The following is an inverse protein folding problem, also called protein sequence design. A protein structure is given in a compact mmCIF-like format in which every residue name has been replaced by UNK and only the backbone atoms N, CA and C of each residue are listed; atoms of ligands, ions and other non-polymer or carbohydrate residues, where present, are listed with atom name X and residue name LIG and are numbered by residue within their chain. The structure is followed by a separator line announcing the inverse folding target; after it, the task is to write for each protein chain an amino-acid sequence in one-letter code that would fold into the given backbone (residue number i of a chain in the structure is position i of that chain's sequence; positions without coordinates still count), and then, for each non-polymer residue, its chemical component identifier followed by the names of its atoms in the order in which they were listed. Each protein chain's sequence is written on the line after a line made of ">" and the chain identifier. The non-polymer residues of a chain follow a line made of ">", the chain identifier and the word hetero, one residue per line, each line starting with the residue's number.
data_IF_504810770879
#
_entry.id   IF_504810770879
#
_cell.length_a   1.000
_cell.length_b   1.000
_cell.length_c   1.000
_cell.angle_alpha   90.00
_cell.angle_beta   90.00
_cell.angle_gamma   90.00
#
_symmetry.space_group_name_H-M   'P 1'
#
loop_
_entity.id
_entity.type
_entity.pdbx_description
1 polymer ?
#
# COMPACT_ATOMS: atom_id res chain seq x y z
N UNK A 1 0.52 -84.74 7.19
CA UNK A 1 -0.71 -83.58 6.26
C UNK A 1 -1.01 -82.33 7.11
N UNK A 2 -0.28 -81.30 6.73
CA UNK A 2 -0.18 -80.05 7.59
C UNK A 2 -1.46 -78.89 6.77
N UNK A 3 -2.21 -78.59 7.21
CA UNK A 3 -2.88 -77.82 6.99
C UNK A 3 -2.68 -76.46 6.94
N UNK A 4 -2.47 -75.45 6.41
CA UNK A 4 -2.32 -73.90 6.89
C UNK A 4 -3.22 -73.22 6.59
N UNK A 5 -4.28 -72.75 7.35
CA UNK A 5 -5.52 -72.09 6.75
C UNK A 5 -4.64 -70.08 6.61
N UNK A 6 -4.76 -70.03 5.47
CA UNK A 6 -4.68 -68.70 5.49
C UNK A 6 -5.62 -67.51 5.45
N UNK A 7 -5.56 -66.49 6.54
CA UNK A 7 -6.33 -65.48 6.62
C UNK A 7 -5.95 -63.73 6.42
N UNK A 8 -6.92 -64.02 5.37
CA UNK A 8 -6.71 -62.20 4.34
C UNK A 8 -7.38 -61.41 5.40
N UNK A 9 -6.59 -60.62 5.78
CA UNK A 9 -6.97 -59.57 6.35
C UNK A 9 -7.02 -58.07 5.11
N UNK A 10 -8.29 -57.85 5.26
CA UNK A 10 -8.85 -56.82 4.16
C UNK A 10 -8.17 -55.54 5.00
N UNK A 11 -7.62 -54.60 5.12
CA UNK A 11 -7.30 -53.29 5.33
C UNK A 11 -8.43 -52.24 4.63
N UNK A 12 -9.54 -51.79 5.43
CA UNK A 12 -9.82 -50.81 4.38
C UNK A 12 -9.11 -49.16 5.00
N UNK A 13 -8.39 -48.88 3.66
CA UNK A 13 -7.96 -47.72 3.94
C UNK A 13 -8.53 -46.40 3.96
N UNK A 14 -9.08 -45.46 5.17
CA UNK A 14 -9.94 -44.89 5.41
C UNK A 14 -9.41 -43.43 4.73
N UNK A 15 -9.83 -42.97 3.56
CA UNK A 15 -9.60 -41.88 2.83
C UNK A 15 -10.12 -40.63 3.88
N UNK A 16 -9.39 -39.96 4.33
CA UNK A 16 -9.11 -39.03 5.25
C UNK A 16 -9.06 -38.00 4.18
N UNK A 17 -10.59 -37.22 4.05
CA UNK A 17 -10.26 -36.16 2.98
C UNK A 17 -10.56 -35.00 4.31
N UNK A 18 -9.36 -33.86 4.05
CA UNK A 18 -9.02 -33.04 4.03
C UNK A 18 -9.94 -31.80 4.04
N UNK A 19 -10.82 -31.87 4.92
CA UNK A 19 -11.82 -30.28 4.64
C UNK A 19 -11.11 -29.44 3.93
N UNK A 20 -11.24 -28.54 2.73
CA UNK A 20 -10.89 -27.38 2.26
C UNK A 20 -10.71 -26.18 3.41
N UNK A 21 -9.12 -26.27 4.02
CA UNK A 21 -8.97 -25.44 5.11
C UNK A 21 -9.58 -24.06 4.87
N UNK A 22 -10.30 -23.85 5.81
CA UNK A 22 -11.15 -22.30 5.95
C UNK A 22 -9.54 -21.78 6.35
N UNK A 23 -9.19 -20.87 5.50
CA UNK A 23 -7.75 -19.64 5.69
C UNK A 23 -8.63 -18.46 6.17
N UNK A 24 -8.03 -18.49 7.76
CA UNK A 24 -8.86 -17.17 7.97
C UNK A 24 -8.57 -15.90 7.09
N UNK A 25 -9.47 -14.82 7.31
CA UNK A 25 -9.95 -14.12 6.58
C UNK A 25 -8.72 -12.64 6.72
N UNK A 26 -8.26 -12.01 5.71
CA UNK A 26 -6.87 -11.26 6.05
C UNK A 26 -7.26 -9.77 7.12
N UNK A 27 -6.32 -9.74 7.74
CA UNK A 27 -6.37 -8.87 8.63
C UNK A 27 -4.88 -8.06 8.10
N UNK A 28 -5.59 -6.75 8.03
CA UNK A 28 -4.99 -5.43 7.45
C UNK A 28 -4.76 -5.24 8.57
N UNK A 29 -3.51 -4.41 8.74
CA UNK A 29 -2.72 -3.67 9.89
C UNK A 29 -1.97 -2.74 9.59
N UNK A 30 -1.73 -1.40 9.81
CA UNK A 30 -1.56 -0.35 10.02
C UNK A 30 0.19 -0.62 10.02
N UNK A 31 1.46 -0.31 8.91
CA UNK A 31 2.41 -0.14 9.30
C UNK A 31 3.07 0.51 10.75
N UNK A 32 3.58 0.10 11.52
CA UNK A 32 4.05 0.08 12.69
C UNK A 32 5.46 1.46 12.78
N UNK A 33 5.43 2.39 13.01
CA UNK A 33 6.94 3.79 12.78
C UNK A 33 7.98 3.07 13.92
N UNK A 34 7.31 2.41 15.20
CA UNK A 34 8.17 2.03 16.23
C UNK A 34 8.56 3.24 17.29
N UNK A 35 7.97 4.30 16.90
CA UNK A 35 8.17 5.74 18.03
C UNK A 35 6.69 5.42 18.88
N UNK A 36 6.82 6.85 19.87
CA UNK A 36 5.49 7.02 20.64
C UNK A 36 4.23 7.05 19.54
N UNK A 37 4.42 7.68 18.53
CA UNK A 37 2.59 8.86 18.05
C UNK A 37 2.80 7.48 16.70
N UNK A 38 2.17 6.38 17.08
CA UNK A 38 1.56 5.34 16.17
C UNK A 38 0.35 6.55 16.08
N UNK A 39 -0.50 5.69 14.44
CA UNK A 39 -1.72 6.19 13.97
C UNK A 39 -2.99 5.07 14.48
N UNK A 40 -3.63 5.71 14.99
CA UNK A 40 -4.76 4.50 15.66
C UNK A 40 -5.12 3.35 15.28
N UNK A 41 -6.10 2.67 15.83
CA UNK A 41 -6.26 1.75 15.00
C UNK A 41 -8.05 2.22 13.81
N UNK A 42 -7.97 1.77 12.58
CA UNK A 42 -9.23 1.99 11.90
C UNK A 42 -10.49 1.86 13.01
N UNK A 43 -11.50 2.65 13.24
CA UNK A 43 -12.88 2.43 13.83
C UNK A 43 -13.39 0.82 13.65
N UNK A 44 -13.98 0.38 14.42
CA UNK A 44 -14.19 -1.25 14.32
C UNK A 44 -15.30 -1.30 13.00
N UNK A 45 -15.38 -2.27 12.61
CA UNK A 45 -16.14 -2.81 11.13
C UNK A 45 -16.08 -1.80 10.30
N UNK A 46 -14.87 -0.65 10.17
CA UNK A 46 -14.39 -0.12 8.70
C UNK A 46 -13.68 -1.89 7.69
N UNK A 47 -13.58 -1.19 6.14
CA UNK A 47 -13.42 -2.24 5.56
C UNK A 47 -12.16 -1.99 4.70
N UNK A 48 -10.65 -2.23 4.53
CA UNK A 48 -10.24 -1.73 3.62
C UNK A 48 -10.21 -1.77 2.28
N UNK A 49 -10.18 -0.64 1.78
CA UNK A 49 -10.60 -0.55 -0.07
C UNK A 49 -9.56 -0.41 -0.84
N UNK A 50 -8.48 0.42 0.00
CA UNK A 50 -6.88 0.31 -1.21
C UNK A 50 -5.94 0.52 -0.35
N UNK A 51 -5.09 -0.09 -0.94
CA UNK A 51 -3.84 0.14 -0.11
C UNK A 51 -2.61 0.90 -1.08
N UNK A 52 -2.30 2.14 -0.83
CA UNK A 52 -1.70 2.70 -2.04
C UNK A 52 0.02 2.89 -1.46
N UNK A 53 0.74 2.88 -2.35
CA UNK A 53 2.15 3.57 -2.53
C UNK A 53 2.13 4.45 -3.17
N UNK A 54 3.19 5.48 -2.87
CA UNK A 54 3.50 6.84 -3.35
C UNK A 54 4.76 6.81 -3.56
N UNK A 55 5.16 7.09 -4.92
CA UNK A 55 6.64 7.43 -5.25
C UNK A 55 6.46 8.79 -5.41
N UNK A 56 7.53 10.17 -5.02
CA UNK A 56 7.73 11.36 -5.28
C UNK A 56 8.05 11.90 -4.52
N UNK A 57 8.14 13.42 -4.69
CA UNK A 57 9.15 14.41 -3.48
C UNK A 57 8.22 14.54 -2.67
N UNK A 58 8.57 15.01 -1.66
CA UNK A 58 7.90 15.71 -0.44
C UNK A 58 8.88 16.59 0.09
N UNK A 59 8.30 18.28 0.60
CA UNK A 59 9.28 19.16 0.70
C UNK A 59 9.13 18.86 2.28
N UNK A 60 9.68 19.05 3.31
CA UNK A 60 9.83 19.19 4.55
C UNK A 60 10.36 20.47 4.89
N UNK A 61 10.27 21.00 5.86
CA UNK A 61 10.64 22.23 6.85
C UNK A 61 10.98 21.76 8.00
N UNK A 62 12.16 22.11 8.47
CA UNK A 62 12.71 21.85 9.61
C UNK A 62 12.81 23.34 10.93
N UNK A 63 11.99 23.88 11.54
CA UNK A 63 12.28 24.97 12.38
C UNK A 63 13.56 25.44 12.60
N UNK A 64 14.66 23.90 12.90
CA UNK A 64 16.22 24.44 13.04
C UNK A 64 16.66 22.76 13.11
N UNK A 65 18.03 23.21 12.55
CA UNK A 65 19.19 22.44 12.61
C UNK A 65 19.00 20.70 13.56
N UNK A 66 18.20 21.56 14.89
CA UNK A 66 18.22 20.61 15.58
C UNK A 66 16.68 20.05 16.14
N UNK A 67 15.58 20.44 15.19
CA UNK A 67 14.33 20.50 15.32
C UNK A 67 14.19 18.97 15.69
N UNK A 68 13.37 18.23 16.73
CA UNK A 68 13.18 16.67 16.70
C UNK A 68 12.16 16.77 15.18
N UNK A 69 11.20 17.96 14.61
CA UNK A 69 10.05 17.76 14.28
C UNK A 69 10.01 18.67 12.86
N UNK A 70 9.34 18.02 11.75
CA UNK A 70 9.46 18.37 10.74
C UNK A 70 8.23 18.49 9.95
N UNK A 71 7.51 19.61 9.59
CA UNK A 71 6.65 20.01 8.87
C UNK A 71 6.47 19.45 7.35
N UNK A 72 5.77 18.88 7.04
CA UNK A 72 5.60 18.63 5.52
C UNK A 72 4.47 19.83 4.68
N UNK A 73 5.59 20.45 4.21
CA UNK A 73 4.57 22.22 3.89
C UNK A 73 4.62 21.70 2.05
N UNK A 74 4.52 20.51 1.21
CA UNK A 74 4.01 20.39 0.16
C UNK A 74 4.47 18.44 0.12
N UNK A 75 4.23 17.93 -1.13
CA UNK A 75 4.57 17.14 -1.73
C UNK A 75 3.90 16.55 -3.27
N UNK A 76 4.59 16.13 -3.77
CA UNK A 76 4.32 15.46 -5.40
C UNK A 76 4.32 14.49 -5.52
N UNK A 77 3.09 13.23 -6.02
CA UNK A 77 4.00 11.99 -5.91
C UNK A 77 2.67 11.32 -6.79
N UNK A 78 2.98 10.21 -7.55
CA UNK A 78 2.31 9.06 -8.17
C UNK A 78 2.04 8.16 -7.40
N UNK A 79 0.23 7.74 -7.20
CA UNK A 79 0.04 6.98 -6.48
C UNK A 79 -0.28 5.63 -7.01
N UNK A 80 0.04 4.17 -6.35
CA UNK A 80 -0.31 2.96 -6.85
C UNK A 80 -0.61 2.01 -6.08
N UNK A 81 -1.93 1.11 -6.62
CA UNK A 81 -2.61 0.28 -5.91
C UNK A 81 -1.40 -1.05 -5.45
N UNK A 82 -1.48 -1.28 -4.70
CA UNK A 82 -0.82 -2.72 -3.76
C UNK A 82 -1.76 -3.48 -3.28
N UNK A 83 -2.87 -3.34 -3.18
CA UNK A 83 -4.10 -3.92 -2.21
C UNK A 83 -3.59 -5.46 -2.28
N UNK A 84 -3.64 -6.00 -3.45
CA UNK A 84 -3.99 -6.97 -4.06
C UNK A 84 -2.02 -7.60 -3.29
N UNK A 85 -1.14 -7.37 -3.20
CA UNK A 85 0.26 -7.69 -2.36
C UNK A 85 0.47 -8.06 -1.00
N UNK A 86 -0.93 -7.26 -0.39
CA UNK A 86 -1.07 -7.56 1.21
C UNK A 86 -0.36 -8.58 1.24
N UNK A 87 0.30 -9.44 2.35
CA UNK A 87 0.17 -10.47 2.56
C UNK A 87 -0.54 -11.32 3.13
N UNK A 88 -0.98 -12.67 2.72
CA UNK A 88 -1.87 -13.77 3.12
C UNK A 88 -3.01 -13.13 1.83
N UNK A 89 -3.43 -12.31 0.85
CA UNK A 89 -4.36 -12.03 0.00
C UNK A 89 -4.01 -13.64 -0.64
N UNK A 90 -5.25 -13.99 -1.23
CA UNK A 90 -5.27 -15.27 -1.87
C UNK A 90 -4.84 -15.14 -3.10
N UNK A 91 -3.72 -15.94 -3.70
CA UNK A 91 -2.90 -16.26 -5.10
C UNK A 91 -2.17 -15.05 -5.51
N UNK A 92 -2.19 -13.30 -4.90
CA UNK A 92 -1.83 -12.76 -5.07
C UNK A 92 -0.60 -11.97 -4.30
N UNK A 93 -1.15 -12.37 -2.70
CA UNK A 93 -0.35 -11.76 -1.68
C UNK A 93 0.83 -11.84 -2.04
N UNK A 94 2.28 -11.38 -1.64
CA UNK A 94 3.54 -11.12 -1.72
C UNK A 94 4.09 -11.73 -0.34
N UNK A 95 5.58 -11.98 -0.43
CA UNK A 95 5.95 -12.69 1.02
C UNK A 95 6.32 -11.16 2.25
N UNK A 96 5.96 -11.49 3.59
CA UNK A 96 5.66 -10.43 4.63
C UNK A 96 7.06 -9.67 4.47
N UNK A 97 8.25 -10.09 4.35
CA UNK A 97 9.50 -9.58 4.11
C UNK A 97 9.85 -8.49 2.88
N UNK A 98 9.21 -8.88 1.60
CA UNK A 98 8.90 -8.37 0.53
C UNK A 98 7.79 -6.98 0.66
N UNK A 99 7.17 -7.82 1.16
CA UNK A 99 5.76 -6.42 1.60
C UNK A 99 6.43 -5.40 2.42
N UNK A 100 7.06 -5.73 3.38
CA UNK A 100 7.89 -4.40 4.31
C UNK A 100 9.39 -3.49 3.92
N UNK A 101 9.54 -4.36 2.71
CA UNK A 101 11.06 -3.38 1.89
C UNK A 101 10.47 -2.76 0.59
N UNK A 102 8.89 -2.71 0.72
CA UNK A 102 8.19 -2.40 -0.51
C UNK A 102 8.71 -0.48 -0.76
N UNK A 103 8.37 0.04 0.33
CA UNK A 103 8.94 1.40 0.48
C UNK A 103 10.39 1.56 0.02
N UNK A 104 11.38 0.55 0.25
CA UNK A 104 12.72 0.96 0.24
C UNK A 104 12.81 0.62 -0.90
N UNK A 105 12.74 -0.83 -1.24
CA UNK A 105 13.15 -1.04 -2.62
C UNK A 105 11.99 0.45 -3.91
N UNK A 106 11.42 0.99 -3.90
CA UNK A 106 10.55 1.91 -4.18
C UNK A 106 11.64 2.84 -4.64
N UNK A 107 12.63 3.52 -3.37
CA UNK A 107 13.19 4.38 -2.91
C UNK A 107 14.28 4.24 -4.02
N UNK A 108 14.75 3.34 -3.49
CA UNK A 108 16.51 3.24 -4.27
C UNK A 108 16.68 2.27 -5.52
N UNK A 109 15.73 1.61 -6.06
CA UNK A 109 15.65 1.27 -7.42
C UNK A 109 14.84 1.44 -8.53
N UNK A 110 13.64 2.53 -8.14
CA UNK A 110 12.69 2.98 -9.40
C UNK A 110 13.20 4.44 -9.42
N UNK A 111 13.15 5.09 -10.58
CA UNK A 111 13.30 6.42 -10.90
C UNK A 111 12.20 7.48 -10.16
N UNK A 112 12.10 9.01 -10.29
CA UNK A 112 11.06 9.28 -9.63
C UNK A 112 10.58 9.30 -11.00
N UNK A 113 9.09 8.90 -10.79
CA UNK A 113 7.92 8.99 -11.64
C UNK A 113 7.68 10.87 -11.89
N UNK A 114 8.47 11.87 -12.23
CA UNK A 114 7.88 13.05 -12.31
C UNK A 114 8.41 13.54 -13.51
N UNK A 115 8.23 14.81 -13.68
CA UNK A 115 8.92 15.51 -14.94
C UNK A 115 9.63 16.32 -14.35
N UNK A 116 10.77 16.36 -14.58
CA UNK A 116 11.91 17.16 -13.25
C UNK A 116 12.15 18.55 -14.05
N UNK A 117 12.03 19.30 -12.95
CA UNK A 117 12.54 21.13 -13.43
C UNK A 117 14.04 20.97 -13.92
N UNK A 118 14.39 21.50 -14.93
CA UNK A 118 15.23 21.64 -15.41
C UNK A 118 16.30 22.59 -14.81
N UNK A 119 17.64 21.77 -14.17
CA UNK A 119 18.68 22.35 -13.75
C UNK A 119 18.84 21.96 -12.53
N UNK A 120 17.49 21.09 -11.79
CA UNK A 120 17.51 20.74 -10.52
C UNK A 120 17.59 19.51 -10.31
N UNK A 121 18.25 18.65 -8.87
CA UNK A 121 18.47 17.29 -8.83
C UNK A 121 17.30 17.09 -8.16
N UNK A 122 16.47 17.53 -7.32
CA UNK A 122 15.13 16.86 -6.97
C UNK A 122 13.97 18.06 -7.08
N UNK A 123 14.15 18.34 -8.08
CA UNK A 123 12.88 19.30 -8.71
C UNK A 123 11.73 18.61 -9.87
N UNK A 124 10.63 19.03 -9.49
CA UNK A 124 9.73 18.13 -10.55
C UNK A 124 9.10 19.84 -11.25
N UNK A 125 8.60 19.68 -12.16
CA UNK A 125 7.82 21.27 -12.97
C UNK A 125 6.48 21.49 -12.70
N UNK A 126 6.83 22.67 -12.02
CA UNK A 126 5.52 23.03 -11.35
C UNK A 126 4.28 23.26 -11.75
N UNK A 127 4.14 23.28 -13.14
CA UNK A 127 2.99 23.49 -14.06
C UNK A 127 2.52 22.19 -14.51
N UNK A 128 3.46 21.13 -15.14
CA UNK A 128 3.39 19.47 -15.82
C UNK A 128 4.33 18.76 -15.09
N UNK A 129 4.06 18.52 -13.59
CA UNK A 129 4.69 17.85 -12.87
C UNK A 129 4.60 16.31 -13.10
N UNK A 130 3.40 15.58 -13.54
CA UNK A 130 3.08 14.68 -13.48
C UNK A 130 3.18 14.03 -15.22
N UNK A 131 4.17 12.65 -15.70
CA UNK A 131 3.89 12.36 -16.74
C UNK A 131 2.71 11.74 -16.88
N UNK A 132 2.52 11.05 -18.18
CA UNK A 132 1.29 10.24 -18.97
C UNK A 132 0.86 9.07 -17.30
N UNK A 133 -0.30 8.71 -17.15
CA UNK A 133 -0.31 7.01 -16.05
C UNK A 133 0.34 5.93 -16.56
N UNK A 134 0.99 5.06 -15.95
CA UNK A 134 1.62 4.19 -16.47
C UNK A 134 1.81 3.28 -15.04
N UNK A 135 1.21 1.86 -15.06
CA UNK A 135 1.83 1.11 -13.84
C UNK A 135 3.10 1.04 -13.29
N UNK A 136 3.35 0.97 -12.24
CA UNK A 136 4.80 0.84 -11.45
C UNK A 136 5.05 -0.59 -11.47
N UNK A 137 6.49 -0.69 -12.23
CA UNK A 137 6.76 -2.11 -12.30
C UNK A 137 7.72 -2.41 -11.01
N UNK A 138 8.19 -3.59 -10.67
CA UNK A 138 9.02 -3.50 -9.81
C UNK A 138 9.81 -5.42 -9.90
N UNK A 139 11.08 -5.35 -9.67
CA UNK A 139 11.74 -6.73 -9.81
C UNK A 139 10.92 -7.57 -8.95
N UNK A 140 10.58 -9.01 -9.50
CA UNK A 140 10.08 -10.04 -8.85
C UNK A 140 8.55 -10.16 -8.06
N UNK A 141 7.90 -8.68 -8.50
CA UNK A 141 6.05 -8.93 -8.10
C UNK A 141 5.52 -8.30 -9.64
N UNK A 142 4.02 -8.80 -9.59
CA UNK A 142 3.11 -7.99 -10.59
C UNK A 142 3.34 -6.37 -10.84
N UNK A 143 3.06 -6.32 -11.96
CA UNK A 143 3.10 -4.41 -11.59
C UNK A 143 1.85 -3.84 -10.88
N UNK A 144 2.47 -2.98 -10.22
CA UNK A 144 1.42 -2.02 -9.30
C UNK A 144 0.50 -1.15 -10.52
N UNK A 145 -0.85 -0.89 -10.47
CA UNK A 145 -1.75 -0.46 -11.27
C UNK A 145 -1.57 1.26 -10.94
N UNK A 146 -1.59 1.87 -11.87
CA UNK A 146 -1.54 3.82 -11.36
C UNK A 146 -2.97 3.75 -10.52
N UNK A 147 -3.13 4.66 -9.80
CA UNK A 147 -4.04 5.19 -8.44
C UNK A 147 -4.60 6.48 -8.81
N UNK A 148 -3.70 7.12 -8.97
CA UNK A 148 -3.88 8.83 -9.31
C UNK A 148 -2.60 9.23 -8.86
N UNK A 149 -2.90 10.38 -8.03
CA UNK A 149 -1.39 11.74 -7.30
C UNK A 149 -2.22 12.02 -6.08
N UNK A 150 -0.71 11.81 -5.29
CA UNK A 150 -0.55 12.89 -4.45
C UNK A 150 -0.45 14.55 -4.76
N UNK A 151 -1.03 14.98 -4.13
CA UNK A 151 -0.40 16.78 -4.13
C UNK A 151 -0.95 17.76 -2.76
N UNK A 152 -0.35 18.60 -2.37
CA UNK A 152 -0.62 19.48 -1.65
C UNK A 152 -1.90 20.81 -2.90
N UNK A 153 -2.88 21.28 -2.19
CA UNK A 153 -3.39 22.18 -2.53
C UNK A 153 -3.10 23.61 -2.57
N UNK A 154 -3.74 24.92 -2.48
CA UNK A 154 -3.36 26.52 -2.03
C UNK A 154 -3.19 26.36 -0.86
N UNK A 155 -4.09 25.56 -0.09
CA UNK A 155 -4.26 25.97 1.45
C UNK A 155 -3.01 25.17 2.36
N UNK A 156 -2.46 24.29 1.31
CA UNK A 156 -1.51 23.21 2.23
C UNK A 156 -2.26 22.29 2.80
N UNK A 157 -3.12 21.72 2.33
CA UNK A 157 -3.76 20.35 2.73
C UNK A 157 -3.42 18.96 1.55
N UNK A 158 -3.36 17.88 1.91
CA UNK A 158 -2.82 16.86 1.41
C UNK A 158 -3.91 16.48 0.70
N UNK A 159 -4.26 16.20 -0.60
CA UNK A 159 -5.05 15.94 -1.24
C UNK A 159 -4.28 14.62 -1.92
N UNK A 160 -5.53 13.24 -1.32
CA UNK A 160 -4.77 12.16 -2.89
C UNK A 160 -6.23 12.09 -3.92
N UNK A 161 -5.79 11.94 -4.75
CA UNK A 161 -6.52 12.14 -5.93
C UNK A 161 -6.16 10.46 -6.54
N UNK A 162 -7.68 10.04 -6.12
CA UNK A 162 -7.31 8.41 -6.32
C UNK A 162 -8.05 8.15 -8.13
N UNK A 163 -8.81 9.56 -8.43
CA UNK A 163 -9.55 9.12 -9.50
C UNK A 163 -9.81 8.18 -10.50
N UNK A 164 -8.68 7.46 -10.83
CA UNK A 164 -8.10 6.68 -11.45
C UNK A 164 -9.13 4.98 -11.08
N UNK A 165 -9.82 5.24 -9.70
CA UNK A 165 -10.56 3.95 -8.90
C UNK A 165 -11.62 4.82 -8.53
N UNK A 166 -12.25 5.80 -9.09
CA UNK A 166 -13.23 6.12 -8.85
C UNK A 166 -13.57 6.98 -7.31
N UNK A 167 -12.49 7.43 -6.92
CA UNK A 167 -11.98 7.53 -5.22
C UNK A 167 -11.25 9.13 -5.08
N UNK A 168 -11.74 9.81 -4.44
CA UNK A 168 -10.93 10.97 -3.65
C UNK A 168 -11.25 11.38 -2.56
N UNK A 169 -9.45 11.12 -1.87
CA UNK A 169 -9.36 11.43 -0.49
C UNK A 169 -8.99 12.89 0.06
N UNK A 170 -9.59 13.26 0.75
CA UNK A 170 -8.61 15.08 0.90
C UNK A 170 -8.66 14.55 2.68
N UNK A 171 -7.64 14.81 3.24
CA UNK A 171 -6.87 14.23 4.44
C UNK A 171 -6.71 15.51 5.36
N UNK A 172 -7.17 16.07 6.34
CA UNK A 172 -6.97 16.62 7.54
C UNK A 172 -6.29 16.51 8.44
N UNK A 173 -5.23 16.82 8.72
CA UNK A 173 -4.51 16.69 10.14
C UNK A 173 -5.48 17.06 11.36
N UNK A 174 -6.28 15.79 12.05
CA UNK A 174 -6.72 15.89 13.19
C UNK A 174 -5.69 15.95 14.38
N UNK A 175 -5.38 16.45 15.88
CA UNK A 175 -5.06 16.19 16.56
C UNK A 175 -3.56 15.14 16.61
N UNK A 176 -3.02 15.56 15.20
CA UNK A 176 -1.65 15.09 15.54
C UNK A 176 -1.49 13.90 13.75
N UNK A 177 -3.11 13.35 13.86
CA UNK A 177 -3.46 11.91 12.94
C UNK A 177 -4.73 12.92 11.99
N UNK A 178 -3.46 12.26 10.81
CA UNK A 178 -4.19 12.36 9.61
C UNK A 178 -5.22 11.71 9.09
N UNK A 179 -6.93 11.96 9.03
CA UNK A 179 -7.42 11.24 8.74
C UNK A 179 -8.67 11.94 7.46
N UNK A 180 -8.89 11.00 6.55
CA UNK A 180 -9.81 11.26 5.18
C UNK A 180 -11.37 11.39 6.19
N UNK A 181 -11.95 12.50 5.25
CA UNK A 181 -13.58 12.01 4.74
C UNK A 181 -13.76 11.59 4.08
N UNK A 182 -14.20 10.48 3.00
CA UNK A 182 -14.69 10.13 1.54
C UNK A 182 -15.89 10.68 1.38
N UNK A 183 -16.05 11.81 0.25
CA UNK A 183 -16.72 12.33 -0.65
C UNK A 183 -16.80 11.34 -1.96
N UNK A 184 -17.81 11.03 -2.14
CA UNK A 184 -17.98 10.36 -3.31
C UNK A 184 -18.41 11.63 -4.18
N UNK A 185 -17.95 11.49 -4.76
CA UNK A 185 -18.06 12.45 -6.40
C UNK A 185 -19.37 12.01 -7.00
N UNK A 186 -20.44 12.23 -6.90
CA UNK A 186 -21.70 12.10 -7.52
C UNK A 186 -22.01 12.94 -9.07
N UNK A 187 -21.71 12.14 -9.86
CA UNK A 187 -21.61 13.09 -11.69
C UNK A 187 -22.75 13.74 -11.41
N UNK A 188 -23.02 14.96 -11.88
CA UNK A 188 -24.21 15.67 -12.23
C UNK A 188 -24.21 15.23 -13.57
#
# INVERSE_FOLDING_TARGET
>A
MVSFTTVMVAALAAVVSAAPGCRPPIKYTLPKIGGGEELAAPAAGLVVKKIAIGHGIQNYTCDSASATESAATGAVAMLYDVTDFYPGTRNSGIRPDLWDNLPINLLWHQPLPLNKLPGTEYGADPNTPFPEPSDLTLEGIPPAKFLGHHVFDIDSIPVFDLSAAGLKATVKKIDGEKRSQERRQEHS
#
